data_IF_533847033194
#
_entry.id   IF_533847033194
#
_cell.length_a   1.000
_cell.length_b   1.000
_cell.length_c   1.000
_cell.angle_alpha   90.00
_cell.angle_beta   90.00
_cell.angle_gamma   90.00
#
_symmetry.space_group_name_H-M   'P 1'
#
loop_
_entity.id
_entity.type
_entity.pdbx_description
1 polymer ?
#
# COMPACT_ATOMS: atom_id res chain seq x y z
N UNK A 1 46.80 -50.23 -61.78
CA UNK A 1 45.90 -50.99 -61.05
C UNK A 1 46.03 -49.47 -59.87
N UNK A 2 45.45 -48.57 -59.88
CA UNK A 2 45.49 -47.31 -59.01
C UNK A 2 44.32 -47.94 -58.06
N UNK A 3 45.62 -47.90 -56.53
CA UNK A 3 44.57 -47.54 -55.41
C UNK A 3 43.86 -46.46 -54.96
N UNK A 4 42.68 -46.71 -54.71
CA UNK A 4 41.62 -45.27 -53.92
C UNK A 4 41.60 -45.17 -52.50
N UNK A 5 42.78 -44.45 -52.06
CA UNK A 5 42.66 -43.64 -50.56
C UNK A 5 41.58 -42.84 -50.14
N UNK A 6 40.35 -43.69 -49.19
CA UNK A 6 39.65 -43.31 -48.65
C UNK A 6 40.20 -42.30 -47.37
N UNK A 7 39.91 -41.10 -47.84
CA UNK A 7 40.20 -40.11 -46.31
C UNK A 7 38.65 -39.75 -46.07
N UNK A 8 38.54 -40.23 -44.32
CA UNK A 8 37.72 -40.19 -43.68
C UNK A 8 38.18 -38.43 -42.93
N UNK A 9 37.18 -37.69 -43.43
CA UNK A 9 37.11 -35.97 -42.62
C UNK A 9 36.21 -36.45 -41.40
N UNK A 10 36.72 -35.78 -40.46
CA UNK A 10 36.12 -35.81 -38.98
C UNK A 10 34.68 -34.66 -38.73
N UNK A 11 33.72 -35.69 -38.11
CA UNK A 11 32.77 -34.70 -37.77
C UNK A 11 33.41 -33.38 -36.80
N UNK A 12 32.82 -32.47 -36.39
CA UNK A 12 33.51 -31.91 -35.77
C UNK A 12 31.58 -31.23 -35.39
N UNK A 13 31.81 -31.79 -34.15
CA UNK A 13 30.71 -31.73 -33.22
C UNK A 13 30.50 -30.32 -32.56
N UNK A 14 29.88 -28.89 -32.90
CA UNK A 14 29.78 -27.69 -32.73
C UNK A 14 29.05 -27.77 -31.50
N UNK A 15 29.42 -28.27 -30.22
CA UNK A 15 29.06 -27.27 -29.33
C UNK A 15 28.24 -26.48 -28.49
N UNK A 16 27.34 -26.20 -29.40
CA UNK A 16 26.25 -25.16 -29.04
C UNK A 16 26.34 -24.56 -27.32
N UNK A 17 26.98 -23.88 -26.38
CA UNK A 17 26.97 -23.66 -25.16
C UNK A 17 25.70 -22.68 -25.32
N UNK A 18 24.30 -23.39 -24.46
CA UNK A 18 23.24 -21.81 -24.57
C UNK A 18 23.65 -21.78 -23.25
N UNK A 19 24.03 -20.58 -23.33
CA UNK A 19 24.55 -19.51 -22.34
C UNK A 19 22.77 -19.13 -21.65
N UNK A 20 22.18 -19.80 -20.62
CA UNK A 20 20.75 -19.17 -20.08
C UNK A 20 21.62 -18.17 -19.66
N UNK A 21 20.79 -16.63 -19.74
CA UNK A 21 21.33 -15.67 -18.85
C UNK A 21 19.82 -15.75 -18.43
N UNK A 22 20.44 -16.15 -16.98
CA UNK A 22 19.14 -16.16 -15.87
C UNK A 22 19.26 -14.27 -15.15
N UNK A 23 18.46 -13.91 -16.30
CA UNK A 23 18.40 -12.21 -15.98
C UNK A 23 17.57 -12.74 -14.01
N UNK A 24 18.70 -11.34 -13.16
CA UNK A 24 18.31 -11.35 -11.81
C UNK A 24 16.77 -11.04 -12.18
N UNK A 25 15.58 -11.78 -11.44
CA UNK A 25 14.48 -11.01 -11.29
C UNK A 25 14.42 -9.75 -11.26
N UNK A 26 14.30 -8.32 -12.38
CA UNK A 26 13.96 -7.45 -12.00
C UNK A 26 12.97 -7.14 -10.97
N UNK A 27 13.39 -6.80 -9.92
CA UNK A 27 11.80 -6.43 -9.34
C UNK A 27 11.18 -5.48 -9.52
N UNK A 28 10.34 -5.79 -10.24
CA UNK A 28 9.51 -4.59 -10.80
C UNK A 28 9.28 -3.77 -9.96
N UNK A 29 9.90 -2.58 -9.53
CA UNK A 29 9.87 -1.44 -8.47
C UNK A 29 7.94 -0.90 -8.85
N UNK A 30 6.92 -1.38 -7.85
CA UNK A 30 5.95 -0.15 -7.69
C UNK A 30 5.24 0.87 -7.86
N UNK A 31 6.66 1.77 -7.47
CA UNK A 31 7.08 3.01 -7.54
C UNK A 31 6.54 3.79 -8.96
N UNK A 32 5.54 4.33 -8.96
CA UNK A 32 5.19 5.49 -10.43
C UNK A 32 6.08 6.34 -10.38
N UNK A 33 6.53 7.15 -11.69
CA UNK A 33 7.10 8.33 -11.52
C UNK A 33 6.19 9.49 -11.33
N UNK A 34 6.42 10.56 -11.50
CA UNK A 34 5.85 11.79 -10.83
C UNK A 34 5.67 11.91 -9.82
N UNK A 35 4.53 13.06 -8.99
CA UNK A 35 4.10 13.68 -8.08
C UNK A 35 5.07 13.69 -7.27
N UNK A 36 5.82 15.20 -7.87
CA UNK A 36 7.30 15.36 -7.56
C UNK A 36 7.05 17.00 -7.64
N UNK A 37 6.20 17.54 -7.77
CA UNK A 37 5.64 19.10 -8.42
C UNK A 37 6.17 20.03 -7.21
N UNK A 38 5.89 19.51 -5.99
CA UNK A 38 6.27 19.65 -4.35
C UNK A 38 7.38 19.18 -3.86
N UNK A 39 8.02 19.85 -2.80
CA UNK A 39 8.85 19.69 -1.63
C UNK A 39 8.68 19.60 -0.22
N UNK A 40 8.42 18.51 0.02
CA UNK A 40 8.39 19.02 2.39
C UNK A 40 9.87 19.26 2.51
N UNK A 41 10.24 20.05 2.62
CA UNK A 41 12.22 20.50 2.98
C UNK A 41 12.08 19.30 4.02
N UNK A 42 13.97 18.88 3.35
CA UNK A 42 14.53 17.91 4.87
C UNK A 42 14.10 18.33 5.84
N UNK A 43 13.41 17.18 6.63
CA UNK A 43 13.29 17.75 8.17
C UNK A 43 12.78 16.30 8.77
N UNK A 44 12.98 16.13 10.14
CA UNK A 44 12.66 15.18 10.60
C UNK A 44 10.84 14.68 11.47
N UNK A 45 10.16 15.11 12.23
CA UNK A 45 8.92 15.67 12.44
C UNK A 45 7.62 16.34 11.98
N UNK A 46 8.26 16.98 10.78
CA UNK A 46 8.02 18.25 10.30
C UNK A 46 6.49 17.09 9.05
N UNK A 47 5.26 18.41 9.22
CA UNK A 47 4.39 18.53 7.76
C UNK A 47 4.05 19.90 7.09
N UNK A 48 3.41 19.35 6.04
CA UNK A 48 2.87 20.31 5.23
C UNK A 48 1.87 21.11 6.13
N UNK A 49 1.64 22.73 5.61
CA UNK A 49 0.30 23.03 5.41
C UNK A 49 -0.47 22.12 5.01
N UNK A 50 -1.85 22.54 5.27
CA UNK A 50 -2.85 21.61 4.29
C UNK A 50 -3.04 22.01 2.90
N UNK A 51 -3.03 20.54 2.19
CA UNK A 51 -2.56 21.04 0.63
C UNK A 51 -3.41 20.68 -0.16
N UNK A 52 -3.92 20.72 -1.55
CA UNK A 52 -4.71 20.64 -2.36
C UNK A 52 -4.71 19.14 -2.71
N UNK A 53 -5.73 18.13 -2.83
CA UNK A 53 -5.63 16.70 -3.32
C UNK A 53 -5.75 17.31 -5.24
N UNK A 54 -7.16 17.96 -5.30
CA UNK A 54 -6.77 18.28 -6.65
C UNK A 54 -8.42 17.64 -7.07
N UNK A 55 -9.02 16.72 -6.24
CA UNK A 55 -10.52 16.71 -5.93
C UNK A 55 -10.84 16.35 -4.47
N UNK A 56 -12.26 16.24 -4.93
CA UNK A 56 -12.90 15.49 -3.32
C UNK A 56 -12.47 14.16 -3.52
N UNK A 57 -12.44 13.86 -2.22
CA UNK A 57 -12.57 12.10 -1.90
C UNK A 57 -13.33 12.22 0.02
N UNK A 58 -14.31 10.89 -0.45
CA UNK A 58 -15.04 11.05 0.53
C UNK A 58 -14.62 10.01 1.77
N UNK A 59 -14.27 10.76 2.19
CA UNK A 59 -13.56 9.46 3.88
C UNK A 59 -14.11 8.86 4.70
N UNK A 60 -14.90 7.80 5.14
CA UNK A 60 -15.74 7.56 5.71
C UNK A 60 -17.16 8.37 6.30
N UNK A 61 -17.60 9.05 5.08
CA UNK A 61 -19.16 10.15 4.86
C UNK A 61 -18.58 11.29 4.87
N UNK A 62 -17.25 11.67 5.55
CA UNK A 62 -16.54 13.19 5.64
C UNK A 62 -15.73 13.37 3.93
N UNK A 63 -16.36 14.54 3.42
CA UNK A 63 -15.80 15.19 2.16
C UNK A 63 -14.50 15.76 2.66
N UNK A 64 -13.03 15.36 2.05
CA UNK A 64 -12.24 15.79 2.31
C UNK A 64 -11.54 16.16 0.68
N UNK A 65 -11.26 17.89 0.42
CA UNK A 65 -10.36 18.16 -0.71
C UNK A 65 -8.90 18.23 -0.67
N UNK A 66 -8.41 18.55 0.92
CA UNK A 66 -7.09 18.25 1.43
C UNK A 66 -6.70 17.52 2.14
N UNK A 67 -5.42 17.88 2.49
CA UNK A 67 -4.57 17.07 3.02
C UNK A 67 -3.24 17.63 4.16
N UNK A 68 -2.35 17.12 4.51
CA UNK A 68 -1.30 17.30 5.57
C UNK A 68 -0.49 16.27 4.82
N UNK A 69 0.83 16.41 4.38
CA UNK A 69 1.83 15.30 4.00
C UNK A 69 2.80 15.77 5.12
N UNK A 70 3.33 14.47 5.46
CA UNK A 70 4.12 14.43 6.86
C UNK A 70 4.98 13.43 6.42
N UNK A 71 6.11 13.80 7.11
CA UNK A 71 7.41 12.99 6.94
C UNK A 71 7.24 12.05 7.31
N UNK A 72 7.25 11.29 8.59
CA UNK A 72 6.89 9.82 9.33
C UNK A 72 5.73 9.42 8.59
N UNK A 73 6.15 9.44 7.03
CA UNK A 73 5.20 8.06 6.31
C UNK A 73 4.13 8.07 5.93
N UNK A 74 3.21 8.86 6.48
CA UNK A 74 1.42 9.25 6.55
C UNK A 74 0.93 10.74 5.66
N UNK A 75 -0.12 10.75 5.35
CA UNK A 75 -1.06 11.90 5.66
C UNK A 75 -2.35 11.78 6.27
N UNK A 76 -2.84 13.08 6.83
CA UNK A 76 -3.73 13.13 7.84
C UNK A 76 -4.69 14.15 7.29
N UNK A 77 -6.04 14.28 7.44
CA UNK A 77 -6.86 14.99 6.87
C UNK A 77 -7.41 16.21 8.20
N UNK A 78 -7.27 15.94 9.39
CA UNK A 78 -7.81 17.10 10.72
C UNK A 78 -6.95 17.86 11.00
N UNK A 79 -5.90 17.24 10.92
CA UNK A 79 -4.28 18.24 11.84
C UNK A 79 -2.79 17.74 11.16
N UNK A 80 -2.19 18.49 11.44
CA UNK A 80 -0.27 18.02 10.95
C UNK A 80 0.09 17.34 12.44
N UNK A 81 0.66 15.91 11.93
CA UNK A 81 1.02 14.76 13.21
C UNK A 81 2.44 15.32 13.34
N UNK A 82 2.79 15.46 14.57
CA UNK A 82 4.32 15.77 14.92
C UNK A 82 4.75 14.62 15.94
N UNK A 83 4.12 13.41 15.88
CA UNK A 83 4.79 12.29 16.42
C UNK A 83 5.26 11.84 15.82
N UNK A 84 6.98 10.70 16.10
CA UNK A 84 7.90 10.05 15.72
C UNK A 84 7.70 8.30 15.97
N UNK A 85 6.94 7.81 17.15
CA UNK A 85 6.96 6.85 17.32
C UNK A 85 5.16 6.36 16.57
N UNK A 86 5.20 5.14 15.94
CA UNK A 86 3.94 4.90 15.19
C UNK A 86 3.02 3.95 16.83
N UNK A 87 1.61 4.86 16.52
CA UNK A 87 0.82 4.53 17.16
C UNK A 87 -0.26 3.35 16.59
N UNK A 88 -1.16 2.78 17.61
CA UNK A 88 -2.07 1.61 17.08
C UNK A 88 -3.23 2.67 15.60
N UNK A 89 -3.45 2.65 14.32
CA UNK A 89 -4.39 2.75 13.83
C UNK A 89 -5.78 2.33 14.04
N UNK A 90 -5.94 1.41 14.44
CA UNK A 90 -7.72 0.85 15.08
C UNK A 90 -7.78 1.55 16.06
N UNK A 91 -7.40 2.19 16.82
CA UNK A 91 -8.08 3.08 18.35
C UNK A 91 -7.54 4.10 18.26
N UNK A 92 -6.62 5.19 17.07
CA UNK A 92 -6.31 6.19 17.22
C UNK A 92 -7.54 7.10 16.79
N UNK A 93 -6.99 8.57 17.48
CA UNK A 93 -8.32 9.63 16.91
C UNK A 93 -8.26 10.60 16.18
N UNK A 94 -7.02 10.45 14.74
CA UNK A 94 -6.15 10.78 14.03
C UNK A 94 -7.07 10.25 12.70
N UNK A 95 -7.70 11.47 11.63
CA UNK A 95 -7.58 10.79 10.32
C UNK A 95 -6.68 10.73 9.30
N UNK A 96 -6.00 9.59 9.24
CA UNK A 96 -4.76 9.03 8.76
C UNK A 96 -4.72 8.23 7.71
N UNK A 97 -4.09 8.20 6.78
CA UNK A 97 -3.41 6.58 5.94
C UNK A 97 -2.08 6.97 5.60
N UNK A 98 -1.31 6.02 6.16
CA UNK A 98 -0.12 5.51 6.18
C UNK A 98 0.02 4.11 5.63
N UNK A 99 0.69 4.54 4.51
CA UNK A 99 1.61 3.65 3.66
C UNK A 99 3.20 3.23 3.93
N UNK A 100 3.46 3.62 5.44
CA UNK A 100 4.56 3.25 6.46
C UNK A 100 4.60 4.16 6.98
N UNK A 101 3.73 4.54 8.50
CA UNK A 101 3.69 5.60 9.53
C UNK A 101 5.43 4.65 10.57
N UNK A 102 6.33 5.36 10.48
CA UNK A 102 7.59 5.56 11.19
C UNK A 102 8.36 6.46 11.15
N UNK A 103 9.22 6.39 11.63
CA UNK A 103 10.22 7.70 12.37
C UNK A 103 11.28 7.80 11.54
N UNK A 104 10.49 8.38 10.28
CA UNK A 104 11.46 8.61 9.19
C UNK A 104 12.44 10.18 9.41
N UNK A 105 13.50 10.43 9.08
CA UNK A 105 14.26 11.43 9.06
C UNK A 105 15.10 11.89 7.52
N UNK A 106 14.79 12.89 7.37
CA UNK A 106 15.56 13.55 5.79
C UNK A 106 16.52 14.48 6.39
N UNK A 107 17.08 14.55 7.37
CA UNK A 107 17.64 15.80 7.80
C UNK A 107 18.87 16.17 7.50
N UNK A 108 19.77 15.10 7.74
CA UNK A 108 21.06 14.83 7.17
C UNK A 108 21.37 13.60 5.90
N UNK A 109 20.56 13.16 5.70
CA UNK A 109 20.71 12.16 4.46
C UNK A 109 19.58 11.23 4.16
N UNK A 110 19.09 10.55 3.04
CA UNK A 110 18.27 10.57 2.18
C UNK A 110 17.40 11.51 1.19
N UNK A 111 16.29 11.11 0.82
CA UNK A 111 16.09 12.14 -0.42
C UNK A 111 14.03 13.13 0.59
N UNK A 112 14.61 14.32 0.48
CA UNK A 112 12.97 14.72 0.62
C UNK A 112 11.96 14.28 -0.03
N UNK A 113 10.76 14.56 1.21
CA UNK A 113 9.74 13.98 0.70
C UNK A 113 9.08 14.97 -0.52
N UNK A 114 8.48 14.28 -1.50
CA UNK A 114 7.66 14.92 -2.56
C UNK A 114 6.50 14.67 -2.64
N UNK A 115 5.75 15.69 -3.18
CA UNK A 115 4.22 15.04 -3.47
C UNK A 115 3.87 16.17 -5.09
N UNK A 116 2.41 15.85 -5.02
CA UNK A 116 1.56 16.76 -6.10
C UNK A 116 0.44 16.13 -6.63
N UNK A 117 0.13 16.46 -7.65
CA UNK A 117 -1.09 15.90 -8.39
C UNK A 117 -0.81 15.56 -9.92
N UNK A 118 -1.14 14.49 -10.14
CA UNK A 118 -0.97 13.74 -11.50
C UNK A 118 -1.69 13.18 -11.89
N UNK A 119 -1.12 11.76 -13.08
CA UNK A 119 -2.33 10.43 -13.09
C UNK A 119 -1.83 9.57 -12.88
N UNK A 120 -2.60 8.24 -12.94
CA UNK A 120 -2.34 7.13 -12.48
C UNK A 120 -3.61 6.17 -13.04
N UNK A 121 -2.86 5.36 -14.02
CA UNK A 121 -4.07 4.52 -14.93
C UNK A 121 -4.73 5.51 -15.66
N UNK A 122 -4.48 7.10 -16.39
CA UNK A 122 -5.18 7.75 -16.70
C UNK A 122 -6.45 8.57 -16.09
N UNK A 123 -6.34 8.38 -14.69
CA UNK A 123 -7.49 9.03 -14.12
C UNK A 123 -6.57 10.44 -13.09
N UNK A 124 -7.45 11.33 -13.06
CA UNK A 124 -6.54 11.76 -11.89
C UNK A 124 -6.15 11.40 -10.24
N UNK A 125 -4.95 12.22 -10.30
CA UNK A 125 -4.73 11.84 -8.42
C UNK A 125 -3.27 12.83 -8.12
N UNK A 126 -3.72 12.19 -6.83
CA UNK A 126 -2.26 13.07 -5.94
C UNK A 126 -1.31 11.46 -4.94
N UNK A 127 -0.49 12.32 -5.54
CA UNK A 127 0.46 11.37 -4.75
C UNK A 127 1.90 12.03 -3.88
N UNK A 128 2.34 11.15 -2.99
CA UNK A 128 3.16 11.40 -2.30
C UNK A 128 4.20 10.53 -2.16
N UNK A 129 5.45 10.51 -2.40
CA UNK A 129 6.67 9.62 -2.50
C UNK A 129 8.10 10.18 -1.41
N UNK A 130 8.12 8.73 -0.73
CA UNK A 130 9.00 8.86 0.65
C UNK A 130 10.05 7.76 -0.24
N UNK A 131 10.91 8.44 -1.36
CA UNK A 131 11.77 7.73 -2.13
C UNK A 131 13.28 8.09 -1.46
N UNK A 132 14.08 6.88 -1.43
CA UNK A 132 15.53 7.03 -0.66
C UNK A 132 15.16 7.61 0.76
N UNK A 133 14.07 7.19 1.75
CA UNK A 133 14.02 8.20 2.86
C UNK A 133 15.07 7.53 4.02
N UNK A 134 15.39 8.78 4.92
CA UNK A 134 16.72 7.68 6.09
C UNK A 134 15.40 7.28 7.17
N UNK A 135 16.08 6.66 8.40
CA UNK A 135 15.82 6.68 9.43
C UNK A 135 16.22 7.89 10.31
N UNK A 136 15.40 7.94 11.63
CA UNK A 136 15.93 8.61 13.04
C UNK A 136 17.03 7.75 13.29
N UNK A 137 18.42 8.34 14.00
CA UNK A 137 18.79 9.59 13.69
C UNK A 137 19.71 9.84 12.44
N UNK A 138 19.19 10.03 11.81
CA UNK A 138 19.64 10.40 9.99
C UNK A 138 21.06 10.86 10.12
N UNK A 139 21.75 9.92 9.06
CA UNK A 139 23.34 10.18 9.20
C UNK A 139 23.55 9.92 7.57
N UNK A 140 24.45 10.37 7.49
CA UNK A 140 25.31 10.17 6.22
C UNK A 140 25.92 8.47 5.60
N UNK A 141 26.35 8.26 6.98
CA UNK A 141 26.87 6.70 6.95
C UNK A 141 25.83 5.48 6.64
N UNK A 142 24.87 5.89 7.14
CA UNK A 142 23.97 5.02 6.93
C UNK A 142 23.46 4.48 5.91
N UNK A 143 23.27 2.97 5.54
CA UNK A 143 23.37 2.68 4.10
C UNK A 143 22.09 1.75 3.62
N UNK A 144 21.12 1.88 4.70
CA UNK A 144 19.78 1.13 4.22
C UNK A 144 18.87 2.47 4.07
N UNK A 145 17.91 2.18 2.75
CA UNK A 145 16.70 3.65 2.79
C UNK A 145 15.19 2.81 2.77
N UNK A 146 14.33 3.74 2.56
CA UNK A 146 13.32 3.34 2.22
C UNK A 146 12.27 3.76 1.31
N UNK A 147 12.03 3.21 -0.01
CA UNK A 147 10.94 3.82 -1.16
C UNK A 147 9.96 3.21 -1.12
N UNK A 148 8.60 4.18 -0.73
CA UNK A 148 7.57 4.09 -0.77
C UNK A 148 6.51 5.21 -1.09
N UNK A 149 5.08 5.31 -1.41
CA UNK A 149 4.53 5.72 -2.13
C UNK A 149 2.82 5.45 -1.62
N UNK A 150 2.67 6.81 -1.54
CA UNK A 150 1.09 6.65 -1.55
C UNK A 150 0.34 7.70 -2.95
N UNK A 151 -0.59 6.84 -3.23
CA UNK A 151 -1.39 7.37 -4.30
C UNK A 151 -3.26 7.76 -4.39
N UNK A 152 -3.53 8.46 -4.30
CA UNK A 152 -4.85 9.13 -4.28
C UNK A 152 -5.19 8.64 -5.14
N UNK A 153 -6.19 7.92 -5.98
CA UNK A 153 -6.67 8.38 -7.26
C UNK A 153 -8.14 8.41 -7.53
N UNK A 154 -8.69 9.66 -8.55
CA UNK A 154 -9.99 10.12 -8.40
C UNK A 154 -11.14 8.90 -8.97
N UNK A 155 -11.95 8.61 -8.58
CA UNK A 155 -12.84 7.64 -9.02
C UNK A 155 -14.66 8.21 -9.10
N UNK A 156 -14.68 9.53 -9.04
CA UNK A 156 -15.83 10.48 -9.67
C UNK A 156 -16.51 9.58 -10.80
N UNK A 157 -15.77 9.04 -11.78
CA UNK A 157 -16.68 8.04 -12.85
C UNK A 157 -17.25 7.14 -12.65
N UNK A 158 -16.97 6.54 -11.05
CA UNK A 158 -18.11 5.64 -10.15
C UNK A 158 -19.39 6.60 -9.46
N UNK A 159 -18.98 7.38 -8.35
CA UNK A 159 -19.75 7.97 -7.72
C UNK A 159 -18.44 8.98 -7.84
N UNK A 160 -19.46 10.24 -7.41
CA UNK A 160 -19.31 11.52 -6.73
C UNK A 160 -18.41 11.13 -5.11
N UNK A 161 -16.84 11.45 -5.21
CA UNK A 161 -16.14 11.37 -3.98
C UNK A 161 -15.61 9.98 -3.59
N UNK A 162 -15.78 9.00 -4.41
CA UNK A 162 -15.34 7.79 -4.29
C UNK A 162 -13.50 7.83 -5.07
N UNK A 163 -12.86 7.11 -4.66
CA UNK A 163 -11.52 7.18 -4.68
C UNK A 163 -10.89 5.68 -4.90
N UNK A 164 -9.50 5.77 -5.20
CA UNK A 164 -9.02 4.52 -4.25
C UNK A 164 -7.81 5.40 -3.48
N UNK A 165 -7.06 4.44 -2.62
CA UNK A 165 -6.06 4.32 -1.94
C UNK A 165 -4.90 3.00 -2.54
N UNK A 166 -3.56 3.56 -2.80
CA UNK A 166 -3.17 2.91 -3.79
C UNK A 166 -1.18 3.16 -2.69
N UNK A 167 -1.29 2.03 -2.13
CA UNK A 167 0.57 1.98 -1.42
C UNK A 167 1.31 1.45 -2.80
N UNK A 168 2.30 1.90 -2.84
CA UNK A 168 3.69 0.88 -3.71
C UNK A 168 4.63 1.25 -3.16
N UNK A 169 5.44 0.11 -3.07
CA UNK A 169 6.82 -0.33 -2.69
C UNK A 169 7.50 -0.92 -3.21
N UNK A 170 9.20 0.12 -3.16
CA UNK A 170 10.11 -0.21 -3.92
C UNK A 170 11.58 -1.12 -2.83
N UNK A 171 11.54 -0.70 -1.73
CA UNK A 171 12.66 -1.14 -0.69
C UNK A 171 12.17 -0.77 0.28
N UNK A 172 11.97 -1.64 1.62
CA UNK A 172 12.07 -1.52 2.67
C UNK A 172 13.31 -2.01 3.61
N UNK A 173 14.42 -1.49 3.86
CA UNK A 173 15.59 -1.95 4.88
C UNK A 173 15.39 -1.45 6.08
N UNK A 174 14.68 -0.87 6.30
CA UNK A 174 14.81 -0.60 7.82
C UNK A 174 13.23 -0.38 8.49
N UNK A 175 12.83 -0.10 9.58
CA UNK A 175 11.67 -0.28 10.34
C UNK A 175 11.04 0.94 11.34
N UNK A 176 12.30 1.11 12.24
CA UNK A 176 12.16 2.23 12.75
C UNK A 176 13.17 2.74 13.24
N UNK A 177 13.32 4.48 13.81
CA UNK A 177 14.23 5.11 14.37
C UNK A 177 14.61 4.60 15.51
N UNK A 178 15.72 5.44 15.93
CA UNK A 178 17.02 4.79 17.00
C UNK A 178 15.92 5.27 18.24
N UNK A 179 15.61 6.67 18.40
CA UNK A 179 14.49 7.00 19.44
C UNK A 179 13.17 6.53 19.37
N UNK A 180 12.61 5.44 18.51
CA UNK A 180 11.74 4.11 18.71
C UNK A 180 12.02 2.99 18.86
N UNK A 181 13.43 3.00 19.25
CA UNK A 181 14.05 1.79 19.56
C UNK A 181 14.91 0.36 18.71
N UNK A 182 15.39 1.28 17.06
CA UNK A 182 15.86 0.45 16.28
C UNK A 182 17.46 0.28 16.51
N UNK A 183 17.91 -0.51 16.26
CA UNK A 183 19.31 -0.52 16.11
C UNK A 183 19.69 0.52 15.44
N UNK A 184 21.68 0.89 14.98
CA UNK A 184 22.15 1.39 14.52
C UNK A 184 22.11 1.03 12.92
N UNK A 185 21.07 0.10 12.70
CA UNK A 185 20.72 -0.44 10.92
C UNK A 185 19.03 0.13 10.70
N UNK A 186 18.49 0.77 12.08
CA UNK A 186 16.88 0.89 11.87
C UNK A 186 15.96 -0.71 11.72
N UNK A 187 16.84 -1.21 12.53
CA UNK A 187 16.07 -2.65 12.85
C UNK A 187 15.49 -2.66 13.92
N UNK A 188 14.28 -3.46 14.72
CA UNK A 188 13.92 -3.41 15.76
C UNK A 188 13.13 -2.27 16.17
N UNK A 189 12.59 -2.32 17.47
CA UNK A 189 12.08 -1.29 18.13
C UNK A 189 10.50 -1.11 17.48
N UNK A 190 9.80 -0.56 18.00
CA UNK A 190 8.86 0.25 17.67
C UNK A 190 8.36 0.34 16.25
N UNK A 191 7.86 -0.84 15.34
CA UNK A 191 7.96 -0.90 14.35
C UNK A 191 7.01 -0.02 13.41
N UNK A 192 7.20 0.31 11.97
CA UNK A 192 6.33 0.64 10.79
C UNK A 192 4.78 0.59 11.44
N UNK A 193 3.91 1.16 11.22
CA UNK A 193 2.57 0.22 11.04
C UNK A 193 2.10 1.09 9.64
N UNK A 194 0.91 0.24 8.79
CA UNK A 194 0.87 0.46 7.51
C UNK A 194 -0.64 0.24 7.67
N UNK A 195 -1.33 1.33 7.29
CA UNK A 195 -3.28 1.26 6.98
C UNK A 195 -3.30 2.29 6.87
N UNK A 196 -4.69 2.53 7.73
CA UNK A 196 -5.79 3.72 7.38
C UNK A 196 -6.42 3.60 8.69
N UNK A 197 -6.99 5.49 9.06
CA UNK A 197 -7.99 4.99 10.29
C UNK A 197 -8.78 6.34 10.32
N UNK A 198 -10.28 6.83 10.36
CA UNK A 198 -10.90 7.84 10.50
C UNK A 198 -10.86 8.69 11.53
N UNK A 199 -10.07 7.84 12.25
CA UNK A 199 -10.41 8.93 14.06
C UNK A 199 -11.47 8.04 15.33
N UNK A 200 -12.48 7.58 14.19
CA UNK A 200 -13.72 7.42 15.75
C UNK A 200 -13.49 5.92 16.09
N UNK A 201 -12.50 5.79 15.92
CA UNK A 201 -12.93 4.09 17.09
C UNK A 201 -13.96 2.91 16.41
N UNK A 202 -14.64 3.42 15.24
CA UNK A 202 -15.65 2.74 15.03
C UNK A 202 -15.68 1.44 14.20
N UNK A 203 -16.21 0.18 14.37
CA UNK A 203 -15.82 -0.70 13.67
C UNK A 203 -16.12 -0.61 11.90
N UNK A 204 -14.96 -1.13 11.71
CA UNK A 204 -15.03 -1.04 9.77
C UNK A 204 -14.32 0.29 9.13
N UNK A 205 -13.77 1.69 10.14
CA UNK A 205 -13.08 2.48 10.25
C UNK A 205 -11.55 2.64 10.29
N UNK A 206 -11.37 1.26 10.22
CA UNK A 206 -9.55 1.58 10.40
C UNK A 206 -9.19 0.50 9.58
N UNK A 207 -7.74 0.34 9.76
CA UNK A 207 -7.29 -0.58 9.21
C UNK A 207 -6.10 -1.33 9.33
N UNK A 208 -5.32 -2.01 9.75
CA UNK A 208 -4.00 -2.49 9.92
C UNK A 208 -3.67 -3.36 9.21
N UNK A 209 -2.62 -3.52 8.20
CA UNK A 209 -1.99 -4.56 7.58
C UNK A 209 -1.36 -5.37 8.55
N UNK A 210 -1.63 -6.63 7.96
CA UNK A 210 -1.08 -8.09 9.18
C UNK A 210 0.69 -7.36 8.86
N UNK A 211 1.50 -7.71 9.73
CA UNK A 211 2.63 -7.14 9.93
C UNK A 211 3.34 -5.88 10.57
N UNK A 212 2.18 -4.73 10.79
CA UNK A 212 2.29 -3.50 11.19
C UNK A 212 2.65 -3.70 13.18
N UNK A 213 3.60 -2.83 13.69
CA UNK A 213 4.22 -3.31 14.47
C UNK A 213 4.64 -4.84 14.71
N UNK A 214 5.26 -5.36 14.17
CA UNK A 214 6.21 -6.35 14.28
C UNK A 214 7.55 -6.91 13.28
N UNK A 215 8.01 -6.70 14.53
CA UNK A 215 9.79 -6.48 14.07
C UNK A 215 9.87 -7.40 12.84
N UNK A 216 11.15 -7.28 11.41
CA UNK A 216 11.26 -7.72 10.52
C UNK A 216 10.01 -8.14 9.84
N UNK A 217 8.91 -8.31 9.88
CA UNK A 217 7.93 -8.60 9.34
C UNK A 217 7.69 -7.93 7.81
N UNK A 218 7.94 -6.34 7.61
CA UNK A 218 7.61 -5.66 6.00
C UNK A 218 9.19 -5.08 5.82
N UNK A 219 10.04 -5.55 6.32
CA UNK A 219 11.12 -5.55 5.38
C UNK A 219 11.90 -6.34 4.19
N UNK A 220 12.49 -6.23 3.27
CA UNK A 220 12.53 -6.49 2.41
C UNK A 220 13.24 -8.46 2.71
N UNK A 221 12.43 -9.33 1.96
CA UNK A 221 12.60 -10.60 2.33
C UNK A 221 11.75 -11.39 3.66
N UNK A 222 11.33 -10.47 4.43
CA UNK A 222 10.50 -10.90 5.60
C UNK A 222 8.99 -11.18 5.51
N UNK A 223 8.34 -12.11 6.23
CA UNK A 223 7.00 -12.69 6.22
C UNK A 223 6.25 -11.99 5.76
N UNK A 224 5.71 -10.81 5.76
CA UNK A 224 4.64 -10.04 5.55
C UNK A 224 6.14 -8.82 4.35
N UNK A 225 7.04 -8.81 3.86
CA UNK A 225 7.72 -8.30 3.04
C UNK A 225 6.62 -7.46 1.67
N UNK A 226 6.85 -5.89 2.12
CA UNK A 226 5.85 -5.22 1.21
C UNK A 226 6.26 -5.34 0.19
N UNK A 227 7.33 -5.41 -0.38
CA UNK A 227 7.54 -5.41 -1.73
C UNK A 227 7.41 -6.36 -2.53
N UNK A 228 7.25 -7.69 -1.84
CA UNK A 228 6.82 -8.99 -2.45
C UNK A 228 5.91 -9.30 -2.43
N UNK A 229 4.81 -8.59 -2.02
CA UNK A 229 2.91 -9.04 -1.59
C UNK A 229 2.85 -7.82 -2.30
N UNK A 230 1.15 -8.06 -2.46
CA UNK A 230 0.12 -7.27 -2.91
C UNK A 230 -1.27 -7.28 -2.97
N UNK A 231 -2.25 -6.57 -2.66
CA UNK A 231 -3.57 -6.79 -2.39
C UNK A 231 -4.24 -6.16 -3.65
N UNK A 232 -5.21 -6.82 -3.66
CA UNK A 232 -5.72 -6.40 -5.40
C UNK A 232 -5.30 -5.28 -6.31
N UNK A 233 -3.98 -6.09 -6.51
CA UNK A 233 -3.12 -5.88 -7.77
C UNK A 233 -2.22 -6.66 -8.32
N UNK A 234 -2.24 -7.05 -9.62
CA UNK A 234 -0.89 -7.99 -10.47
C UNK A 234 0.62 -7.74 -10.48
N UNK A 235 0.59 -5.98 -9.90
CA UNK A 235 2.05 -5.73 -9.67
C UNK A 235 2.35 -5.78 -8.27
N UNK A 236 3.52 -6.81 -7.94
CA UNK A 236 4.03 -6.79 -6.77
C UNK A 236 4.49 -5.72 -5.91
N UNK A 237 4.63 -5.57 -4.67
CA UNK A 237 4.81 -4.23 -4.25
C UNK A 237 3.65 -2.85 -4.34
N UNK A 238 2.55 -3.71 -5.04
CA UNK A 238 1.09 -2.52 -5.00
C UNK A 238 0.44 -2.95 -4.45
N UNK A 239 -0.51 -2.19 -3.37
CA UNK A 239 -1.79 -2.55 -2.59
C UNK A 239 -2.87 -1.66 -2.86
N UNK A 240 -3.98 -1.84 -3.15
CA UNK A 240 -5.28 -1.06 -3.41
C UNK A 240 -6.21 -1.46 -2.63
N UNK A 241 -6.68 -0.44 -2.17
CA UNK A 241 -7.85 -0.28 -1.37
C UNK A 241 -9.04 0.91 -1.90
N UNK A 242 -10.08 0.33 -2.17
CA UNK A 242 -11.16 0.89 -3.25
C UNK A 242 -12.16 1.79 -1.91
N UNK A 243 -12.34 2.91 -2.16
CA UNK A 243 -13.17 3.77 -1.24
C UNK A 243 -14.53 3.79 -2.13
N UNK A 244 -15.67 3.20 -1.72
CA UNK A 244 -16.89 3.52 -2.31
C UNK A 244 -17.99 3.40 -1.40
N UNK A 245 -18.46 5.15 -1.63
CA UNK A 245 -19.61 5.72 -1.30
C UNK A 245 -18.96 6.03 0.51
N UNK A 246 -18.10 5.87 0.17
CA UNK A 246 -17.17 6.35 1.97
C UNK A 246 -16.55 5.57 2.50
N UNK A 247 -17.10 4.27 2.02
CA UNK A 247 -16.44 3.06 2.56
C UNK A 247 -15.51 2.39 2.13
N UNK A 248 -14.46 2.15 3.33
CA UNK A 248 -12.76 1.43 2.48
C UNK A 248 -12.91 0.06 2.52
N UNK A 249 -12.79 -1.08 1.98
CA UNK A 249 -12.36 -2.45 2.17
C UNK A 249 -14.26 -3.17 2.07
N UNK A 250 -14.91 -2.75 2.00
CA UNK A 250 -16.16 -3.80 1.68
C UNK A 250 -16.44 -4.65 0.39
N UNK A 251 -16.84 -5.51 0.97
CA UNK A 251 -17.24 -6.37 -1.13
C UNK A 251 -18.41 -5.26 -1.49
N UNK A 252 -17.88 -4.69 -2.61
CA UNK A 252 -19.36 -4.06 -3.44
C UNK A 252 -20.27 -5.22 -3.65
N UNK A 253 -21.28 -5.06 -3.02
CA UNK A 253 -22.62 -5.45 -3.56
C UNK A 253 -22.65 -5.08 -4.75
N UNK A 254 -23.03 -5.99 -5.89
CA UNK A 254 -22.93 -5.19 -7.36
C UNK A 254 -23.95 -4.22 -7.21
N UNK A 255 -24.52 -3.36 -7.71
CA UNK A 255 -25.19 -2.47 -7.50
C UNK A 255 -26.46 -3.26 -8.36
N UNK A 256 -27.12 -3.32 -7.69
CA UNK A 256 -28.63 -4.38 -8.51
C UNK A 256 -29.16 -2.78 -9.58
N UNK A 257 -28.65 -3.13 -10.75
CA UNK A 257 -29.17 -2.21 -12.19
C UNK A 257 -30.54 -2.56 -11.73
N UNK A 258 -31.62 -1.49 -11.06
CA UNK A 258 -32.94 -1.08 -10.78
C UNK A 258 -33.16 -0.53 -12.56
N UNK A 259 -33.28 -1.30 -13.53
CA UNK A 259 -33.70 -0.60 -14.95
C UNK A 259 -34.50 0.76 -14.53
N UNK A 260 -34.11 1.61 -14.87
CA UNK A 260 -34.72 3.19 -15.07
C UNK A 260 -36.22 2.60 -15.94
N UNK A 261 -37.45 2.04 -15.07
CA UNK A 261 -38.05 1.52 -16.08
C UNK A 261 -39.22 0.58 -15.68
N UNK A 262 -39.15 0.25 -14.35
CA UNK A 262 -40.80 -0.75 -14.32
C UNK A 262 -41.59 0.38 -12.75
N UNK A 263 -42.61 0.69 -13.00
CA UNK A 263 -43.41 0.84 -12.71
C UNK A 263 -44.67 -0.19 -12.27
N UNK A 264 -44.32 -1.62 -11.83
CA UNK A 264 -45.20 -2.09 -11.99
C UNK A 264 -45.41 -2.42 -10.06
N UNK A 265 -46.26 -2.14 -9.01
CA UNK A 265 -47.72 -2.02 -9.17
C UNK A 265 -47.96 -3.13 -7.79
N UNK A 266 -47.85 -2.52 -6.67
CA UNK A 266 -48.16 -3.17 -5.64
C UNK A 266 -48.75 -4.29 -5.16
N UNK A 267 -47.93 -5.08 -4.03
CA UNK A 267 -48.89 -6.08 -3.60
C UNK A 267 -47.55 -7.22 -2.79
N UNK A 268 -47.59 -7.06 -1.27
CA UNK A 268 -47.43 -8.65 -0.54
C UNK A 268 -46.92 -8.24 0.95
N UNK A 269 -46.99 -7.65 1.79
CA UNK A 269 -46.79 -8.34 3.00
C UNK A 269 -45.88 -9.54 3.70
N UNK A 270 -44.97 -9.45 4.35
CA UNK A 270 -44.57 -10.10 5.33
C UNK A 270 -44.61 -11.81 4.97
N UNK A 271 -42.79 -12.48 5.44
CA UNK A 271 -43.03 -13.65 6.38
C UNK A 271 -41.92 -13.70 7.06
N UNK A 272 -42.19 -13.82 8.65
CA UNK A 272 -40.87 -13.97 9.58
C UNK A 272 -40.37 -15.69 9.41
N UNK A 273 -39.54 -15.91 10.33
CA UNK A 273 -39.15 -16.73 10.79
C UNK A 273 -38.84 -18.23 10.48
N UNK A 274 -37.75 -18.81 10.89
CA UNK A 274 -37.31 -20.39 11.08
C UNK A 274 -36.28 -20.97 10.27
N UNK A 275 -35.07 -21.05 10.79
CA UNK A 275 -34.42 -22.44 10.82
C UNK A 275 -34.62 -23.49 11.81
N UNK A 276 -35.01 -24.55 10.97
CA UNK A 276 -35.09 -25.59 12.13
C UNK A 276 -34.63 -26.96 11.51
N UNK A 277 -33.07 -27.49 11.75
CA UNK A 277 -33.06 -28.55 11.81
C UNK A 277 -32.76 -30.19 10.47
N UNK A 278 -31.75 -30.12 10.26
CA UNK A 278 -30.99 -31.52 9.87
C UNK A 278 -29.70 -31.63 10.66
N UNK A 279 -29.21 -33.48 10.99
CA UNK A 279 -30.43 -34.37 11.70
C UNK A 279 -29.06 -34.83 12.09
N UNK A 280 -29.48 -35.73 13.48
CA UNK A 280 -28.49 -36.97 14.13
C UNK A 280 -28.97 -38.08 14.70
N UNK A 281 -29.72 -38.47 14.27
CA UNK A 281 -30.04 -40.28 15.22
C UNK A 281 -28.80 -41.03 14.48
N UNK A 282 -28.09 -41.70 15.86
CA UNK A 282 -29.12 -42.91 16.66
C UNK A 282 -27.75 -43.10 17.75
N UNK A 283 -28.40 -43.12 18.86
CA UNK A 283 -28.51 -44.73 19.41
C UNK A 283 -28.86 -45.18 20.67
N UNK A 284 -30.29 -45.90 20.70
CA UNK A 284 -30.80 -46.39 21.60
C UNK A 284 -29.29 -47.42 22.62
N UNK A 285 -29.75 -47.62 24.11
CA UNK A 285 -30.27 -48.71 24.76
C UNK A 285 -30.10 -48.35 26.24
N UNK A 286 -31.38 -49.06 26.87
CA UNK A 286 -31.66 -49.34 28.18
C UNK A 286 -31.21 -48.26 29.51
#
# INVERSE_FOLDING_TARGET
MRHFSTTNAPIRALAILVLVAVAPAAWGQAIVPGFDSNTLPANDDGSTSAVPIGFTVNFFGVSRSELYVNNNGNVTFDAPLSTFTPFDLTSTGQEIIAPFFADVDTSAAGDPVTYGTGTFDGRPAFGVNWVNVDYYNSSPSHTNRNSFQLILVDRSDIAAGDFDIVFNYGQIQWEAGEASGSDANGLGGNSARVGYSNGTGDPGTAFELTGSAVNGAFLDGGPNALVSNSINSSVTGRYIFESRGGGIGGPQAPALSVPAGSWIGWGLLAVLLMCAAWMGIAHRTH
#
